data_IF_524091260747
#
_entry.id   IF_524091260747
#
_cell.length_a   1.000
_cell.length_b   1.000
_cell.length_c   1.000
_cell.angle_alpha   90.00
_cell.angle_beta   90.00
_cell.angle_gamma   90.00
#
_symmetry.space_group_name_H-M   'P 1'
#
loop_
_entity.id
_entity.type
_entity.pdbx_description
1 polymer ?
#
# COMPACT_ATOMS: atom_id res chain seq x y z
N UNK A 1 -9.10 -11.31 -8.64
CA UNK A 1 -9.92 -10.93 -10.05
C UNK A 1 -10.71 -11.64 -10.90
N UNK A 2 -10.62 -12.82 -11.53
CA UNK A 2 -10.99 -13.68 -12.30
C UNK A 2 -12.15 -13.96 -11.92
N UNK A 3 -12.80 -14.57 -10.42
CA UNK A 3 -13.62 -14.62 -10.07
C UNK A 3 -14.59 -13.93 -9.36
N UNK A 4 -14.32 -12.33 -9.36
CA UNK A 4 -15.22 -11.18 -9.51
C UNK A 4 -14.23 -10.21 -10.02
N UNK A 5 -14.74 -9.79 -10.77
CA UNK A 5 -14.06 -8.50 -11.85
C UNK A 5 -14.65 -7.38 -11.30
N UNK A 6 -13.34 -6.11 -10.77
CA UNK A 6 -13.79 -5.34 -10.26
C UNK A 6 -12.72 -4.32 -9.88
N UNK A 7 -12.78 -3.42 -8.85
CA UNK A 7 -11.74 -2.30 -8.76
C UNK A 7 -11.11 -2.85 -7.55
N UNK A 8 -9.95 -3.11 -7.37
CA UNK A 8 -8.77 -3.87 -6.53
C UNK A 8 -7.76 -2.67 -6.14
N UNK A 9 -7.46 -2.57 -5.32
CA UNK A 9 -6.20 -1.25 -4.48
C UNK A 9 -5.05 -2.50 -3.71
N UNK A 10 -4.21 -2.57 -4.33
CA UNK A 10 -2.72 -3.27 -3.75
C UNK A 10 -1.59 -2.60 -2.90
N UNK A 11 -1.45 -2.91 -2.01
CA UNK A 11 -0.67 -1.78 -1.27
C UNK A 11 1.24 -2.34 -1.42
N UNK A 12 1.99 -1.99 -1.85
CA UNK A 12 3.22 -2.77 -1.55
C UNK A 12 4.27 -1.26 -0.86
N UNK A 13 5.65 -2.05 -0.37
CA UNK A 13 6.17 -1.59 0.48
C UNK A 13 7.13 -0.39 -0.32
N UNK A 14 7.08 -0.50 -1.07
CA UNK A 14 8.33 0.38 -1.87
C UNK A 14 7.94 0.82 -3.49
N UNK A 15 8.21 1.39 -4.29
CA UNK A 15 7.58 2.16 -5.23
C UNK A 15 8.84 0.87 -6.37
N UNK A 16 9.85 0.78 -6.31
CA UNK A 16 10.96 -0.18 -6.43
C UNK A 16 10.24 -1.69 -6.74
N UNK A 17 9.14 -1.98 -5.90
CA UNK A 17 8.82 -3.32 -5.31
C UNK A 17 7.17 -2.99 -6.36
N UNK A 18 6.40 -2.20 -6.14
CA UNK A 18 4.91 -1.42 -7.44
C UNK A 18 5.29 -1.69 -8.57
N UNK A 19 6.70 -1.14 -8.62
CA UNK A 19 6.81 -1.30 -10.40
C UNK A 19 7.29 -2.51 -11.07
N UNK A 20 8.25 -3.29 -10.38
CA UNK A 20 8.76 -4.94 -10.86
C UNK A 20 6.94 -5.39 -10.54
N UNK A 21 6.14 -5.67 -9.37
CA UNK A 21 4.61 -5.99 -9.50
C UNK A 21 3.77 -5.73 -10.42
N UNK A 22 3.60 -4.34 -10.54
CA UNK A 22 2.79 -4.17 -11.43
C UNK A 22 3.41 -4.19 -13.46
N UNK A 23 4.54 -4.19 -13.78
CA UNK A 23 5.23 -5.16 -14.95
C UNK A 23 4.93 -6.16 -14.81
N UNK A 24 5.30 -7.04 -13.87
CA UNK A 24 5.16 -8.67 -14.32
C UNK A 24 3.55 -8.92 -14.47
N UNK A 25 2.54 -8.23 -13.83
CA UNK A 25 1.47 -8.41 -13.80
C UNK A 25 0.35 -8.18 -15.08
N UNK A 26 1.18 -6.88 -15.89
CA UNK A 26 0.77 -6.23 -16.99
C UNK A 26 1.34 -7.73 -18.09
N UNK A 27 2.68 -7.91 -17.74
CA UNK A 27 2.78 -9.29 -19.06
C UNK A 27 2.15 -10.41 -18.67
N UNK A 28 1.89 -10.81 -17.76
CA UNK A 28 0.89 -11.70 -17.45
C UNK A 28 -0.85 -11.90 -17.79
N UNK A 29 -1.09 -10.65 -17.53
CA UNK A 29 -2.38 -10.40 -17.48
C UNK A 29 -2.77 -9.50 -18.33
N UNK A 30 -2.19 -9.00 -19.47
CA UNK A 30 -2.45 -7.89 -20.32
C UNK A 30 -4.14 -7.50 -20.11
N UNK A 31 -4.88 -8.40 -20.39
CA UNK A 31 -6.32 -7.98 -20.18
C UNK A 31 -6.93 -7.25 -19.07
N UNK A 32 -6.03 -7.12 -18.19
CA UNK A 32 -6.36 -6.50 -16.68
C UNK A 32 -6.42 -4.60 -16.51
N UNK A 33 -7.02 -4.12 -16.65
CA UNK A 33 -6.10 -2.75 -16.69
C UNK A 33 -5.71 -2.48 -15.07
N UNK A 34 -4.50 -1.75 -15.39
CA UNK A 34 -3.28 -1.32 -14.49
C UNK A 34 -2.91 -0.31 -14.63
N UNK A 35 -2.97 0.47 -12.68
CA UNK A 35 -2.73 1.90 -12.63
C UNK A 35 -1.68 2.05 -11.52
N UNK A 36 -0.96 2.88 -11.72
CA UNK A 36 -0.05 2.63 -10.13
C UNK A 36 0.54 3.88 -9.53
N UNK A 37 0.29 4.32 -8.20
CA UNK A 37 0.59 5.10 -8.08
C UNK A 37 2.74 5.61 -8.53
N UNK A 38 2.58 6.97 -8.66
CA UNK A 38 4.10 7.79 -8.80
C UNK A 38 4.50 8.75 -7.61
N UNK A 39 6.03 8.31 -7.73
CA UNK A 39 6.62 9.35 -6.83
C UNK A 39 6.33 10.81 -7.06
N UNK A 40 6.08 11.66 -5.95
CA UNK A 40 5.89 13.02 -6.09
C UNK A 40 4.43 13.53 -7.02
N UNK A 41 3.68 12.51 -6.78
CA UNK A 41 2.13 13.10 -7.23
C UNK A 41 1.50 14.06 -6.57
N UNK A 42 1.38 14.95 -7.43
CA UNK A 42 0.58 16.10 -6.86
C UNK A 42 -0.74 16.00 -6.86
N UNK A 43 -1.70 16.83 -6.52
CA UNK A 43 -2.78 16.92 -5.74
C UNK A 43 -3.79 16.30 -7.19
N UNK A 44 -3.90 17.14 -8.05
CA UNK A 44 -3.93 16.43 -9.45
C UNK A 44 -4.02 15.09 -9.90
N UNK A 45 -2.88 14.60 -9.71
CA UNK A 45 -2.47 13.08 -10.09
C UNK A 45 -2.67 12.20 -9.29
N UNK A 46 -2.85 12.75 -7.58
CA UNK A 46 -3.55 11.50 -6.94
C UNK A 46 -5.08 11.54 -7.14
N UNK A 47 -5.65 12.90 -7.49
CA UNK A 47 -7.33 12.73 -7.86
C UNK A 47 -7.27 12.17 -9.67
N UNK A 48 -6.89 11.96 -10.04
CA UNK A 48 -6.72 11.32 -10.96
C UNK A 48 -6.57 9.58 -10.91
N UNK A 49 -5.45 9.54 -10.48
CA UNK A 49 -5.28 8.08 -10.06
C UNK A 49 -6.68 7.62 -9.27
N UNK A 50 -7.17 8.43 -8.02
CA UNK A 50 -8.74 7.76 -7.23
C UNK A 50 -9.94 7.77 -8.16
N UNK A 51 -9.97 8.68 -9.26
CA UNK A 51 -10.59 8.37 -10.18
C UNK A 51 -11.07 7.36 -10.83
N UNK A 52 -10.13 6.72 -10.95
CA UNK A 52 -9.75 5.00 -11.78
C UNK A 52 -10.59 4.23 -11.20
N UNK A 53 -10.79 4.12 -10.13
CA UNK A 53 -11.75 3.47 -8.99
C UNK A 53 -13.55 4.26 -9.11
N UNK A 54 -13.89 4.13 -10.37
CA UNK A 54 -15.10 3.93 -10.96
C UNK A 54 -16.08 2.95 -10.68
N UNK A 55 -17.67 3.44 -10.21
CA UNK A 55 -18.45 2.51 -9.47
C UNK A 55 -18.79 1.55 -10.51
N UNK A 56 -18.87 0.03 -10.94
CA UNK A 56 -19.03 -0.83 -12.13
C UNK A 56 -17.10 -0.99 -13.22
N UNK A 57 -16.25 -0.01 -12.39
CA UNK A 57 -15.06 -0.45 -13.08
C UNK A 57 -14.30 -1.76 -12.51
N UNK A 58 -13.32 -2.10 -13.33
CA UNK A 58 -12.33 -3.23 -13.04
C UNK A 58 -11.01 -2.93 -12.96
N UNK A 59 -10.37 -3.01 -12.43
CA UNK A 59 -8.46 -3.26 -12.68
C UNK A 59 -7.99 -3.45 -10.94
N UNK A 60 -7.05 -3.06 -11.49
CA UNK A 60 -6.05 -2.72 -10.16
C UNK A 60 -5.15 -1.56 -10.33
N UNK A 61 -5.55 -1.22 -9.01
CA UNK A 61 -4.43 0.15 -8.58
C UNK A 61 -3.55 -0.11 -7.84
N UNK A 62 -2.13 0.01 -7.75
CA UNK A 62 -0.84 0.15 -7.07
C UNK A 62 -0.60 1.37 -5.92
N UNK A 63 -0.88 1.37 -5.08
CA UNK A 63 -0.19 2.36 -3.88
C UNK A 63 1.15 1.75 -2.97
N UNK A 64 1.87 2.31 -2.35
CA UNK A 64 2.75 2.15 -1.61
C UNK A 64 1.85 2.38 -0.38
N UNK A 65 2.23 1.19 0.47
CA UNK A 65 2.26 1.18 2.11
C UNK A 65 2.63 2.03 2.52
N UNK A 66 1.95 2.97 3.38
CA UNK A 66 1.82 4.61 4.67
C UNK A 66 1.96 5.48 3.43
N UNK A 67 2.11 5.61 1.85
CA UNK A 67 2.21 6.49 1.21
C UNK A 67 0.57 7.52 1.91
N UNK A 68 0.89 8.49 0.35
CA UNK A 68 -0.50 9.48 0.41
C UNK A 68 -1.63 8.64 0.06
N UNK A 69 -2.22 7.23 -0.47
CA UNK A 69 -2.98 6.87 -0.42
C UNK A 69 -3.34 5.83 0.58
N UNK A 70 -2.18 5.52 1.94
CA UNK A 70 -3.22 5.20 2.88
C UNK A 70 -3.33 5.58 3.89
N UNK A 71 -3.73 6.82 4.17
CA UNK A 71 -4.18 7.71 4.74
C UNK A 71 -4.75 8.77 3.77
N UNK A 72 -6.30 8.54 3.80
CA UNK A 72 -7.09 9.19 3.35
C UNK A 72 -7.88 8.75 1.95
N UNK A 73 -8.24 7.92 1.85
CA UNK A 73 -8.81 7.17 0.65
C UNK A 73 -9.77 7.02 1.16
N UNK A 74 -11.18 7.65 0.63
CA UNK A 74 -12.66 7.22 0.89
C UNK A 74 -12.99 6.62 -0.46
N UNK A 75 -13.01 5.41 -0.49
CA UNK A 75 -13.60 4.83 -1.88
C UNK A 75 -14.49 3.21 -1.37
N UNK A 76 -15.52 4.22 -1.11
CA UNK A 76 -17.02 3.94 -0.73
C UNK A 76 -17.53 2.75 -1.56
N UNK A 77 -18.37 1.95 -0.96
CA UNK A 77 -19.14 0.93 -1.29
C UNK A 77 -18.49 -0.02 -3.14
N UNK A 78 -19.18 -0.01 -4.22
CA UNK A 78 -18.82 -0.80 -5.35
C UNK A 78 -17.03 -0.10 -6.17
N UNK A 79 -16.81 1.24 -5.77
CA UNK A 79 -16.01 1.79 -6.21
C UNK A 79 -14.22 1.34 -5.97
N UNK A 80 -14.55 0.26 -4.43
CA UNK A 80 -13.33 -0.88 -4.37
C UNK A 80 -14.09 -2.33 -3.36
N UNK A 81 -13.54 -3.04 -4.51
CA UNK A 81 -14.30 -4.37 -4.01
C UNK A 81 -13.32 -4.75 -3.37
N UNK A 82 -12.02 -4.70 -3.01
CA UNK A 82 -11.52 -5.82 -2.12
C UNK A 82 -9.97 -5.17 -2.37
N UNK A 83 -8.94 -4.94 -1.44
CA UNK A 83 -7.36 -4.77 -1.18
C UNK A 83 -6.81 -5.64 -0.63
N UNK A 84 -5.16 -5.79 -1.00
CA UNK A 84 -4.58 -6.86 -0.51
C UNK A 84 -3.27 -6.19 -0.42
N UNK A 85 -2.47 -6.53 1.15
CA UNK A 85 -1.45 -6.09 1.05
C UNK A 85 -0.62 -7.04 0.86
N UNK A 86 0.80 -6.75 0.23
CA UNK A 86 1.68 -7.16 -0.30
C UNK A 86 2.59 -7.93 0.60
N UNK A 87 3.10 -6.96 1.52
CA UNK A 87 4.17 -7.10 2.28
C UNK A 87 4.03 -5.86 4.01
N UNK A 88 4.62 -6.80 4.74
CA UNK A 88 5.00 -5.64 5.83
C UNK A 88 5.91 -4.31 5.47
N UNK A 89 5.10 -2.90 5.78
CA UNK A 89 5.80 -1.84 5.52
C UNK A 89 6.92 -1.50 6.52
N UNK A 90 8.13 -2.13 6.78
CA UNK A 90 8.57 -2.32 8.15
C UNK A 90 9.53 -0.81 7.86
N UNK A 91 9.83 -0.03 8.71
CA UNK A 91 11.02 1.53 8.91
C UNK A 91 12.19 0.58 8.16
N UNK A 92 12.64 1.16 7.17
CA UNK A 92 14.03 1.56 6.64
C UNK A 92 14.95 1.05 7.48
N UNK A 93 15.92 0.02 7.72
CA UNK A 93 17.17 -0.15 8.61
C UNK A 93 18.19 0.95 8.49
N UNK A 94 18.34 1.78 9.12
CA UNK A 94 18.77 3.16 9.25
C UNK A 94 19.67 3.57 11.02
N UNK A 95 20.63 4.22 10.68
CA UNK A 95 21.25 4.73 12.09
C UNK A 95 20.26 5.14 13.20
N UNK A 96 19.56 5.61 12.45
CA UNK A 96 18.59 6.42 13.43
C UNK A 96 17.61 5.10 14.37
N UNK A 97 16.77 4.40 13.23
CA UNK A 97 16.23 3.37 13.96
C UNK A 97 16.60 2.14 14.57
N UNK A 98 17.95 1.69 14.22
CA UNK A 98 18.85 1.30 15.11
C UNK A 98 19.20 1.30 16.39
N UNK A 99 19.37 2.87 16.50
CA UNK A 99 19.46 3.42 17.61
C UNK A 99 17.81 3.48 18.74
N UNK A 100 16.58 3.76 18.20
CA UNK A 100 15.71 3.31 18.54
C UNK A 100 15.42 2.31 19.12
N UNK A 101 15.91 1.05 18.36
CA UNK A 101 15.69 -0.56 18.71
C UNK A 101 16.45 -0.78 20.09
N UNK A 102 17.80 -0.46 19.78
CA UNK A 102 18.76 -0.34 21.23
C UNK A 102 18.13 0.49 22.12
N UNK A 103 17.59 1.16 22.03
CA UNK A 103 17.16 1.92 23.54
C UNK A 103 16.02 1.69 24.05
N UNK A 104 14.89 1.16 23.49
CA UNK A 104 13.97 0.25 23.42
C UNK A 104 14.26 -1.28 24.33
N UNK A 105 15.11 -2.00 23.08
CA UNK A 105 15.76 -3.26 23.75
C UNK A 105 16.05 -3.21 25.64
N UNK A 106 16.63 -2.30 25.72
CA UNK A 106 17.43 -2.16 26.96
C UNK A 106 16.57 -1.56 27.92
N UNK A 107 15.11 -0.67 27.42
CA UNK A 107 13.88 -0.73 28.38
C UNK A 107 12.84 -1.49 28.49
N UNK A 108 12.67 -2.37 27.38
CA UNK A 108 11.35 -3.34 27.40
C UNK A 108 11.70 -4.42 27.22
N UNK A 109 12.97 -4.83 26.77
CA UNK A 109 13.71 -6.01 26.05
C UNK A 109 13.40 -6.74 24.65
N UNK A 110 12.36 -5.59 24.15
CA UNK A 110 11.71 -5.96 22.78
C UNK A 110 11.78 -4.64 21.76
N UNK A 111 13.13 -4.61 21.81
CA UNK A 111 13.16 -3.32 20.38
C UNK A 111 13.02 -3.22 19.30
N UNK A 112 13.28 -4.57 18.51
CA UNK A 112 12.47 -5.20 17.44
C UNK A 112 11.50 -4.53 17.20
N UNK A 113 10.74 -5.10 18.25
CA UNK A 113 9.07 -5.23 17.76
C UNK A 113 8.25 -3.45 18.27
N UNK A 114 9.24 -2.57 18.96
CA UNK A 114 8.57 -1.33 19.16
C UNK A 114 9.47 -0.37 18.08
N UNK A 115 10.68 -0.83 17.11
CA UNK A 115 11.21 -0.26 16.24
C UNK A 115 10.82 0.03 14.77
N UNK A 116 10.44 -1.76 14.26
CA UNK A 116 10.32 -2.56 13.31
C UNK A 116 8.84 -2.84 13.30
N UNK A 117 8.76 -3.88 13.84
CA UNK A 117 7.51 -5.00 13.58
C UNK A 117 5.87 -3.90 13.98
N UNK A 118 5.65 -3.17 15.30
CA UNK A 118 4.71 -2.13 15.49
C UNK A 118 4.69 -1.40 14.65
N UNK A 119 5.42 -0.32 14.12
CA UNK A 119 5.44 0.71 13.17
C UNK A 119 4.63 -0.22 11.93
N UNK A 120 5.05 -1.14 11.55
CA UNK A 120 4.92 -1.89 10.16
C UNK A 120 3.46 -2.31 10.14
N UNK A 121 3.16 -2.75 11.45
CA UNK A 121 1.68 -3.54 11.51
C UNK A 121 0.92 -2.39 11.28
N UNK A 122 1.45 -1.07 12.22
CA UNK A 122 0.19 0.05 12.13
C UNK A 122 0.04 0.49 10.86
N UNK A 123 1.08 0.16 9.84
CA UNK A 123 0.95 0.81 8.59
C UNK A 123 -0.55 -0.38 8.12
N UNK A 124 -0.24 -1.28 7.85
CA UNK A 124 -1.36 -2.24 7.93
C UNK A 124 -2.62 -2.29 8.09
N UNK A 125 -2.78 -1.90 9.50
CA UNK A 125 -4.03 -1.82 10.19
C UNK A 125 -4.81 -0.68 9.54
N UNK A 126 -3.64 0.66 9.33
CA UNK A 126 -4.56 1.89 8.59
C UNK A 126 -5.00 1.75 7.22
N UNK A 127 -4.05 0.80 6.58
CA UNK A 127 -4.58 0.46 4.90
C UNK A 127 -5.93 -0.39 4.89
N UNK A 128 -5.86 -1.22 6.00
CA UNK A 128 -7.52 -1.90 6.11
C UNK A 128 -8.09 -0.90 6.28
N UNK A 129 -8.46 -0.46 7.50
CA UNK A 129 -9.31 0.17 7.42
C UNK A 129 -9.77 1.25 6.98
N UNK A 130 -9.58 1.31 5.14
CA UNK A 130 -9.58 2.25 4.75
C UNK A 130 -10.63 1.62 3.52
N UNK A 131 -10.84 0.36 3.54
CA UNK A 131 -11.57 -0.86 2.62
C UNK A 131 -12.63 -1.48 3.62
N UNK A 132 -12.80 -1.54 4.92
CA UNK A 132 -13.77 -1.89 5.81
C UNK A 132 -14.56 -0.38 5.79
#
# INVERSE_FOLDING_TARGET
>A
YAARPGNYLGFLSSFDYLQRVAGSMRERHPQVPIWTQEPRMDERARDAFLARFATGGAGVGFAVLGGAFSEGIDLVGERLIGAFIATLGLPQMNDVNEQMRRTFDAQFGNGYDYAYLFPGMQKVVQAAGRVI
#
